data_IF_607027206774
#
_entry.id   IF_607027206774
#
_cell.length_a   1.000
_cell.length_b   1.000
_cell.length_c   1.000
_cell.angle_alpha   90.00
_cell.angle_beta   90.00
_cell.angle_gamma   90.00
#
_symmetry.space_group_name_H-M   'P 1'
#
loop_
_entity.id
_entity.type
_entity.pdbx_description
1 polymer ?
#
# COMPACT_ATOMS: atom_id res chain seq x y z
N UNK A 1 -0.52 6.55 -29.91
CA UNK A 1 0.40 5.48 -29.74
C UNK A 1 0.22 3.85 -29.40
N UNK A 2 -0.30 2.99 -30.13
CA UNK A 2 -0.86 2.34 -29.10
C UNK A 2 0.36 0.92 -28.48
N UNK A 3 -0.28 0.79 -26.94
CA UNK A 3 0.73 0.21 -25.88
C UNK A 3 1.31 -1.12 -26.73
N UNK A 4 2.11 -1.59 -26.70
CA UNK A 4 2.93 -3.18 -27.05
C UNK A 4 2.28 -3.38 -25.86
N UNK A 5 1.85 -4.97 -26.21
CA UNK A 5 0.97 -6.00 -25.14
C UNK A 5 2.08 -6.38 -24.24
N UNK A 6 2.10 -6.10 -23.04
CA UNK A 6 3.37 -6.81 -22.49
C UNK A 6 3.73 -8.39 -22.69
N UNK A 7 5.05 -8.67 -22.33
CA UNK A 7 5.50 -9.68 -23.09
C UNK A 7 4.20 -10.71 -22.15
N UNK A 8 4.06 -11.57 -23.32
CA UNK A 8 2.93 -12.56 -22.30
C UNK A 8 3.78 -13.80 -21.36
N UNK A 9 3.14 -14.11 -20.23
CA UNK A 9 4.47 -15.19 -19.76
C UNK A 9 4.60 -16.19 -20.53
N UNK A 10 6.40 -17.07 -20.26
CA UNK A 10 6.27 -18.04 -20.66
C UNK A 10 5.41 -19.31 -20.61
N UNK A 11 5.62 -20.17 -21.79
CA UNK A 11 4.65 -21.53 -21.66
C UNK A 11 4.04 -21.92 -20.70
N UNK A 12 4.77 -21.74 -19.36
CA UNK A 12 4.96 -21.85 -18.23
C UNK A 12 3.91 -21.37 -17.48
N UNK A 13 3.66 -20.12 -18.06
CA UNK A 13 3.13 -18.97 -16.82
C UNK A 13 4.27 -18.30 -15.41
N UNK A 14 5.00 -18.60 -16.10
CA UNK A 14 6.47 -17.71 -15.46
C UNK A 14 6.50 -16.22 -16.46
N UNK A 15 7.64 -15.29 -15.65
CA UNK A 15 7.82 -14.21 -16.14
C UNK A 15 9.34 -14.13 -15.91
N UNK A 16 9.85 -14.63 -17.08
CA UNK A 16 11.47 -14.36 -16.93
C UNK A 16 11.86 -12.83 -16.21
N UNK A 17 12.75 -12.91 -15.27
CA UNK A 17 12.54 -11.63 -14.86
C UNK A 17 13.94 -11.27 -15.66
N UNK A 18 14.17 -9.47 -16.62
CA UNK A 18 15.16 -9.22 -17.38
C UNK A 18 16.04 -8.72 -16.70
N UNK A 19 17.35 -9.32 -17.32
CA UNK A 19 19.11 -8.98 -16.64
C UNK A 19 18.97 -7.58 -17.29
N UNK A 20 20.03 -7.08 -16.38
CA UNK A 20 20.43 -5.56 -16.64
C UNK A 20 21.32 -5.88 -17.46
N UNK A 21 21.69 -4.86 -18.48
CA UNK A 21 22.95 -4.69 -19.73
C UNK A 21 23.81 -4.32 -18.90
N UNK A 22 23.96 -3.27 -18.24
CA UNK A 22 24.74 -2.51 -17.46
C UNK A 22 24.13 -1.33 -16.91
N UNK A 23 24.44 -0.47 -15.81
CA UNK A 23 24.25 0.32 -15.72
C UNK A 23 22.77 1.06 -15.71
N UNK A 24 21.43 1.04 -15.05
CA UNK A 24 20.37 1.29 -15.29
C UNK A 24 20.31 2.93 -15.26
N UNK A 25 20.14 3.66 -16.91
CA UNK A 25 20.04 4.78 -16.57
C UNK A 25 18.35 5.86 -16.65
N UNK A 26 17.36 6.23 -15.66
CA UNK A 26 16.00 6.13 -15.95
C UNK A 26 15.68 7.25 -15.24
N UNK A 27 14.48 7.79 -15.94
CA UNK A 27 13.05 8.42 -15.12
C UNK A 27 11.91 7.77 -15.26
N UNK A 28 11.52 7.59 -14.06
CA UNK A 28 10.47 6.36 -13.89
C UNK A 28 9.36 7.70 -13.11
N UNK A 29 8.11 7.52 -14.01
CA UNK A 29 7.14 8.50 -13.59
C UNK A 29 5.54 7.51 -13.25
N UNK A 30 5.52 7.19 -11.37
CA UNK A 30 4.94 6.49 -10.68
C UNK A 30 3.13 7.23 -10.70
N UNK A 31 2.02 6.32 -10.99
CA UNK A 31 0.75 6.59 -10.65
C UNK A 31 0.65 6.74 -9.03
N UNK A 32 -0.71 7.34 -8.78
CA UNK A 32 -0.34 8.18 -7.35
C UNK A 32 -0.57 7.19 -6.50
N UNK A 33 0.03 7.27 -5.10
CA UNK A 33 -0.44 6.66 -4.23
C UNK A 33 -1.58 6.16 -3.87
N UNK A 34 -1.86 4.37 -3.47
CA UNK A 34 -2.50 3.34 -3.16
C UNK A 34 -3.35 4.21 -2.05
N UNK A 35 -2.49 4.20 -0.91
CA UNK A 35 -3.07 4.81 0.38
C UNK A 35 -3.73 6.17 0.58
N UNK A 36 -3.37 7.26 -0.16
CA UNK A 36 -3.68 8.74 -0.48
C UNK A 36 -5.33 8.57 -1.45
N UNK A 37 -5.24 8.00 -2.92
CA UNK A 37 -6.34 7.61 -3.34
C UNK A 37 -7.60 6.78 -2.37
N UNK A 38 -6.94 5.85 -1.58
CA UNK A 38 -8.17 5.22 -1.05
C UNK A 38 -8.78 6.22 -0.17
N UNK A 39 -7.93 6.80 0.62
CA UNK A 39 -8.53 7.66 1.72
C UNK A 39 -9.37 9.51 1.24
N UNK A 40 -8.97 9.70 -0.41
CA UNK A 40 -9.51 10.98 -0.78
C UNK A 40 -10.92 10.21 -1.20
N UNK A 41 -10.93 9.20 -1.59
CA UNK A 41 -12.31 8.47 -2.27
C UNK A 41 -12.93 8.12 -0.92
N UNK A 42 -12.89 8.11 0.01
CA UNK A 42 -13.70 7.84 1.43
C UNK A 42 -13.67 9.47 1.92
N UNK A 43 -13.08 9.98 2.00
CA UNK A 43 -13.35 11.62 2.32
C UNK A 43 -14.23 12.40 1.37
N UNK A 44 -14.00 12.29 -0.31
CA UNK A 44 -15.04 12.52 -1.01
C UNK A 44 -16.20 12.39 -1.22
N UNK A 45 -16.23 10.57 -0.36
CA UNK A 45 -18.04 10.18 -0.69
C UNK A 45 -18.62 11.10 0.50
N UNK A 46 -17.51 11.47 1.30
CA UNK A 46 -18.51 12.54 3.19
C UNK A 46 -18.34 13.56 2.30
N UNK A 47 -18.14 14.08 1.74
CA UNK A 47 -18.14 15.85 1.07
C UNK A 47 -19.71 16.24 0.76
N UNK A 48 -19.18 17.71 0.73
CA UNK A 48 -20.50 18.52 0.49
C UNK A 48 -21.33 18.54 -1.05
N UNK A 49 -19.48 18.69 -1.78
CA UNK A 49 -20.00 18.85 -2.65
C UNK A 49 -18.73 17.68 -3.73
N UNK A 50 -19.19 17.48 -5.17
CA UNK A 50 -17.97 16.98 -5.85
C UNK A 50 -16.53 17.61 -5.90
N UNK A 51 -15.71 15.88 -5.40
CA UNK A 51 -14.13 15.63 -5.48
C UNK A 51 -13.75 16.23 -6.81
N UNK A 52 -12.35 16.26 -7.07
CA UNK A 52 -11.19 15.94 -8.09
C UNK A 52 -10.33 15.75 -7.50
N UNK A 53 -9.89 14.34 -7.70
CA UNK A 53 -8.94 13.47 -7.30
C UNK A 53 -8.08 13.23 -9.16
N UNK A 54 -7.06 14.01 -9.13
CA UNK A 54 -5.94 14.40 -10.14
C UNK A 54 -4.74 13.24 -10.16
N UNK A 55 -4.56 12.48 -10.67
CA UNK A 55 -3.64 11.03 -11.25
C UNK A 55 -3.84 10.22 -10.34
N UNK A 56 -4.80 9.92 -9.63
CA UNK A 56 -5.38 8.14 -8.86
C UNK A 56 -4.63 7.69 -9.04
N UNK A 57 -4.46 6.50 -8.63
CA UNK A 57 -4.06 5.32 -8.26
C UNK A 57 -5.16 4.43 -9.06
N UNK A 58 -5.04 3.81 -10.44
CA UNK A 58 -6.25 3.08 -11.01
C UNK A 58 -5.39 1.63 -11.00
N UNK A 59 -6.08 0.94 -9.83
CA UNK A 59 -5.54 -0.87 -9.49
C UNK A 59 -6.71 -1.44 -9.13
N UNK A 60 -6.28 -2.95 -8.89
CA UNK A 60 -7.43 -3.37 -8.43
C UNK A 60 -7.97 -3.24 -6.82
N UNK A 61 -7.49 -2.29 -5.91
CA UNK A 61 -7.68 -2.21 -5.13
C UNK A 61 -8.79 -0.80 -4.80
N UNK A 62 -8.20 -0.11 -5.89
CA UNK A 62 -8.93 1.29 -5.94
C UNK A 62 -9.85 1.39 -6.88
N UNK A 63 -10.33 0.59 -7.79
CA UNK A 63 -10.94 0.28 -8.66
C UNK A 63 -12.44 -0.58 -7.11
N UNK A 64 -11.66 -1.55 -6.99
CA UNK A 64 -13.17 -1.83 -5.72
C UNK A 64 -13.35 -0.98 -5.17
N UNK A 65 -12.41 0.14 -4.16
CA UNK A 65 -12.82 0.97 -3.74
C UNK A 65 -14.07 2.23 -4.17
N UNK A 66 -13.74 2.07 -5.15
CA UNK A 66 -15.01 3.49 -6.04
C UNK A 66 -15.91 2.04 -6.67
N UNK A 67 -15.83 1.57 -6.86
CA UNK A 67 -17.00 0.58 -7.08
C UNK A 67 -17.92 0.03 -5.63
N UNK A 68 -17.22 -0.08 -4.36
CA UNK A 68 -17.64 -0.35 -3.12
C UNK A 68 -18.60 1.32 -2.64
N UNK A 69 -18.04 2.38 -3.12
CA UNK A 69 -19.03 3.83 -3.01
C UNK A 69 -19.69 3.87 -3.80
N UNK A 70 -19.92 3.56 -5.00
CA UNK A 70 -21.00 3.67 -6.27
C UNK A 70 -22.06 2.32 -5.48
N UNK A 71 -21.73 1.27 -5.16
CA UNK A 71 -22.78 0.50 -4.50
C UNK A 71 -23.17 1.11 -3.41
N UNK A 72 -22.90 2.17 -2.46
CA UNK A 72 -23.14 2.73 -1.62
C UNK A 72 -24.02 4.40 -2.09
N UNK A 73 -24.18 4.07 -3.39
CA UNK A 73 -24.87 5.35 -3.69
C UNK A 73 -23.86 6.66 -4.16
N UNK A 74 -23.08 6.67 -4.20
CA UNK A 74 -21.49 7.95 -4.59
C UNK A 74 -21.25 7.62 -6.26
N UNK A 75 -21.32 8.61 -7.03
CA UNK A 75 -21.03 8.90 -8.22
C UNK A 75 -19.43 9.02 -7.88
N UNK A 76 -18.54 7.63 -9.07
CA UNK A 76 -17.14 7.94 -8.98
C UNK A 76 -17.26 7.97 -10.77
N UNK A 77 -16.67 8.74 -11.46
CA UNK A 77 -16.25 8.84 -12.97
C UNK A 77 -15.23 9.43 -13.43
N UNK A 78 -14.92 9.26 -14.21
CA UNK A 78 -13.58 9.98 -15.40
C UNK A 78 -14.42 11.47 -15.26
N UNK A 79 -13.07 12.18 -14.99
CA UNK A 79 -13.11 13.74 -15.42
C UNK A 79 -13.22 13.83 -16.77
N UNK A 80 -14.61 14.70 -17.57
CA UNK A 80 -14.36 14.57 -18.84
C UNK A 80 -13.43 15.62 -19.56
N UNK A 81 -12.69 16.39 -18.90
CA UNK A 81 -11.38 17.30 -19.46
C UNK A 81 -10.15 16.63 -19.20
N UNK A 82 -10.37 15.30 -18.38
CA UNK A 82 -8.87 14.53 -18.10
C UNK A 82 -9.14 13.25 -17.77
N UNK A 83 -9.33 12.54 -18.44
CA UNK A 83 -9.86 10.93 -17.61
C UNK A 83 -8.85 10.27 -17.06
N UNK A 84 -7.56 10.26 -16.68
CA UNK A 84 -6.65 10.38 -15.78
C UNK A 84 -7.31 10.47 -14.66
N UNK A 85 -7.94 11.78 -14.57
CA UNK A 85 -8.50 12.09 -13.08
C UNK A 85 -9.69 10.86 -12.72
N UNK A 86 -10.35 11.01 -11.74
CA UNK A 86 -11.90 11.02 -11.16
C UNK A 86 -12.29 12.45 -10.47
N UNK A 87 -13.39 12.08 -10.75
CA UNK A 87 -14.30 13.16 -10.04
C UNK A 87 -15.64 12.02 -9.29
N UNK A 88 -15.89 12.42 -8.13
CA UNK A 88 -16.50 11.89 -6.79
C UNK A 88 -17.81 12.66 -6.53
N UNK A 89 -18.75 12.41 -6.66
CA UNK A 89 -20.05 13.13 -6.55
C UNK A 89 -20.84 12.32 -5.39
N UNK A 90 -20.68 13.07 -3.88
CA UNK A 90 -21.23 12.44 -3.07
C UNK A 90 -22.84 12.33 -3.08
N UNK A 91 -23.27 11.44 -2.73
CA UNK A 91 -24.87 11.72 -2.57
C UNK A 91 -25.30 10.78 -1.12
N UNK A 92 -27.01 10.84 -0.49
CA UNK A 92 -26.89 10.00 0.29
C UNK A 92 -26.83 8.23 -0.09
N UNK A 93 -26.15 8.72 1.17
CA UNK A 93 -25.40 6.95 1.27
C UNK A 93 -26.74 6.00 1.37
N UNK A 94 -26.68 4.82 0.92
CA UNK A 94 -28.17 3.83 0.62
C UNK A 94 -27.75 2.69 0.62
N UNK A 95 -28.43 1.48 1.77
CA UNK A 95 -27.97 0.25 2.17
C UNK A 95 -28.98 -0.67 0.43
N UNK A 96 -28.67 -1.70 0.50
CA UNK A 96 -29.30 -3.00 -0.26
C UNK A 96 -28.38 -3.31 -1.11
N UNK A 97 -26.89 -3.17 -1.37
CA UNK A 97 -26.01 -3.06 -2.35
C UNK A 97 -25.22 -4.72 -1.08
N UNK A 98 -24.49 -4.96 -2.72
CA UNK A 98 -23.17 -5.77 -1.96
C UNK A 98 -21.54 -5.49 -2.72
N UNK A 99 -21.01 -5.18 -1.14
CA UNK A 99 -19.69 -4.24 -1.67
C UNK A 99 -18.50 -5.95 -1.49
N UNK A 100 -18.00 -5.69 -2.56
CA UNK A 100 -16.78 -7.15 -3.28
C UNK A 100 -15.50 -6.17 -2.79
N UNK A 101 -15.22 -6.99 -1.71
CA UNK A 101 -13.98 -6.44 -1.08
C UNK A 101 -12.45 -7.27 -2.11
N UNK A 102 -12.90 -7.95 -2.48
CA UNK A 102 -11.70 -8.86 -3.29
C UNK A 102 -10.64 -9.22 -2.08
N UNK A 103 -9.36 -8.81 -2.16
CA UNK A 103 -8.41 -8.95 -1.40
C UNK A 103 -7.87 -7.48 -1.14
N UNK A 104 -8.57 -6.48 -1.07
CA UNK A 104 -8.00 -5.02 -0.53
C UNK A 104 -8.60 -4.89 0.55
N UNK A 105 -7.27 -4.90 1.76
CA UNK A 105 -7.48 -4.49 2.77
C UNK A 105 -8.10 -3.04 2.85
N UNK A 106 -7.87 -2.14 2.33
CA UNK A 106 -8.02 -0.62 2.47
C UNK A 106 -9.96 -1.13 2.31
N UNK A 107 -10.26 -1.67 1.21
CA UNK A 107 -11.91 -1.65 1.18
C UNK A 107 -12.51 -2.17 2.50
N UNK A 108 -12.21 -3.14 2.81
CA UNK A 108 -12.10 -4.16 3.78
C UNK A 108 -12.78 -3.59 5.21
N UNK A 109 -11.72 -2.34 5.56
CA UNK A 109 -11.88 -1.66 6.68
C UNK A 109 -12.63 -0.26 6.63
N UNK A 110 -12.18 0.62 5.44
CA UNK A 110 -12.28 1.85 5.53
C UNK A 110 -14.12 2.08 5.00
N UNK A 111 -14.39 0.48 4.51
CA UNK A 111 -16.09 0.93 3.64
C UNK A 111 -17.06 0.10 4.99
N UNK A 112 -16.69 -0.36 5.79
CA UNK A 112 -17.55 -1.06 6.68
C UNK A 112 -18.30 0.66 7.68
N UNK A 113 -17.37 1.12 8.03
CA UNK A 113 -17.88 2.59 9.01
C UNK A 113 -18.31 3.78 7.84
N UNK A 114 -18.30 3.68 6.52
CA UNK A 114 -19.19 4.78 5.32
C UNK A 114 -20.40 3.59 5.29
N UNK A 115 -20.32 2.30 4.99
CA UNK A 115 -21.50 1.84 4.85
C UNK A 115 -22.61 1.78 6.49
N UNK A 116 -21.73 1.83 7.68
CA UNK A 116 -23.07 2.18 8.87
C UNK A 116 -23.79 3.61 8.51
N UNK A 117 -23.36 4.23 8.04
CA UNK A 117 -24.23 5.77 7.91
C UNK A 117 -25.01 5.20 6.65
N UNK A 118 -25.10 4.46 6.23
CA UNK A 118 -26.04 4.21 5.10
C UNK A 118 -27.62 3.78 5.24
N UNK A 119 -28.57 4.12 4.60
CA UNK A 119 -29.90 3.65 5.14
C UNK A 119 -29.85 2.07 4.60
N UNK A 120 -30.02 1.62 5.32
CA UNK A 120 -30.07 -0.27 5.43
C UNK A 120 -28.83 -1.08 5.30
N UNK A 121 -29.21 -2.28 4.91
CA UNK A 121 -28.42 -3.67 5.06
C UNK A 121 -26.95 -3.33 4.11
N UNK A 122 -26.30 -3.24 4.10
CA UNK A 122 -24.72 -3.82 3.35
C UNK A 122 -23.84 -4.97 3.61
N UNK A 123 -24.43 -5.54 2.55
CA UNK A 123 -23.58 -6.89 2.40
C UNK A 123 -22.18 -6.41 2.03
N UNK A 124 -21.04 -7.60 2.44
CA UNK A 124 -19.41 -7.31 2.67
C UNK A 124 -18.89 -8.94 2.24
N UNK A 125 -18.34 -8.93 0.77
CA UNK A 125 -17.66 -10.25 0.20
C UNK A 125 -16.04 -10.15 -0.22
N UNK A 126 -15.66 -11.42 -0.43
CA UNK A 126 -14.41 -11.12 -0.72
C UNK A 126 -13.73 -12.47 -1.46
N UNK A 127 -12.35 -12.13 -1.45
CA UNK A 127 -11.73 -13.47 -2.42
C UNK A 127 -11.58 -14.41 -0.77
N UNK A 128 -11.28 -15.66 -1.40
CA UNK A 128 -11.19 -16.88 -0.38
C UNK A 128 -9.74 -16.52 0.52
N UNK A 129 -8.97 -15.77 -0.01
CA UNK A 129 -7.63 -15.09 0.76
C UNK A 129 -8.28 -13.99 1.93
N UNK A 130 -9.34 -13.47 1.38
CA UNK A 130 -9.68 -12.13 2.25
C UNK A 130 -10.41 -12.52 3.76
N UNK A 131 -11.39 -13.92 3.69
CA UNK A 131 -11.93 -14.07 4.44
C UNK A 131 -10.57 -14.71 5.84
N UNK A 132 -9.93 -14.80 5.38
CA UNK A 132 -8.59 -15.22 6.79
C UNK A 132 -7.97 -14.32 7.54
N UNK A 133 -8.70 -13.24 6.52
CA UNK A 133 -7.89 -11.79 7.50
C UNK A 133 -8.98 -11.32 8.55
N UNK A 134 -8.59 -10.97 9.61
CA UNK A 134 -9.16 -10.36 10.64
C UNK A 134 -9.84 -9.21 10.53
N UNK A 135 -11.09 -9.31 11.36
CA UNK A 135 -11.88 -8.19 10.86
C UNK A 135 -12.43 -7.71 12.05
N UNK A 136 -12.45 -8.43 13.04
CA UNK A 136 -13.30 -8.84 14.25
C UNK A 136 -12.85 -7.53 15.21
N UNK A 137 -11.46 -6.80 15.24
CA UNK A 137 -11.35 -5.48 15.78
C UNK A 137 -12.33 -4.34 15.49
N UNK A 138 -12.23 -4.27 13.89
CA UNK A 138 -13.15 -2.93 13.57
C UNK A 138 -14.52 -3.66 13.68
N UNK A 139 -15.20 -4.47 13.19
CA UNK A 139 -16.13 -4.82 13.67
C UNK A 139 -16.96 -4.82 15.16
N UNK A 140 -16.31 -5.24 15.93
CA UNK A 140 -16.41 -4.86 17.52
C UNK A 140 -16.43 -3.21 17.73
N UNK A 141 -15.50 -2.70 17.10
CA UNK A 141 -15.51 -1.38 17.45
C UNK A 141 -16.61 -0.83 16.76
N UNK A 142 -17.30 -1.11 15.68
CA UNK A 142 -18.59 -0.26 15.00
C UNK A 142 -19.59 -1.16 16.13
N UNK A 143 -19.85 -2.17 16.15
CA UNK A 143 -21.15 -2.68 17.30
C UNK A 143 -20.68 -1.76 18.79
N UNK A 144 -19.56 -1.51 19.19
CA UNK A 144 -19.45 -0.93 20.51
C UNK A 144 -19.90 0.90 20.24
N UNK A 145 -20.16 1.35 19.01
CA UNK A 145 -20.72 2.54 18.68
C UNK A 145 -22.10 2.39 18.10
N UNK A 146 -22.34 1.25 18.24
CA UNK A 146 -24.66 1.23 18.35
C UNK A 146 -24.77 0.61 17.10
N UNK A 147 -23.67 0.24 15.89
CA UNK A 147 -23.90 -0.41 14.93
C UNK A 147 -24.09 -1.73 14.81
N UNK A 148 -25.17 -2.29 13.92
CA UNK A 148 -25.76 -3.68 13.78
C UNK A 148 -24.99 -4.27 13.05
N UNK A 149 -24.20 -5.51 13.48
CA UNK A 149 -23.20 -5.79 12.45
C UNK A 149 -23.47 -7.62 12.63
N UNK A 150 -23.82 -8.08 11.32
CA UNK A 150 -24.10 -9.68 11.03
C UNK A 150 -22.92 -10.36 10.22
N UNK A 151 -21.98 -11.31 11.33
CA UNK A 151 -21.08 -12.15 10.71
C UNK A 151 -21.07 -13.09 11.37
N UNK A 152 -22.33 -13.82 12.19
CA UNK A 152 -22.46 -15.05 12.60
C UNK A 152 -21.38 -15.51 13.32
N UNK A 153 -20.53 -14.54 13.93
CA UNK A 153 -19.82 -14.70 14.98
C UNK A 153 -18.41 -15.00 14.45
N UNK A 154 -18.48 -14.69 13.01
CA UNK A 154 -16.90 -15.29 12.58
C UNK A 154 -15.56 -14.22 12.65
N UNK A 155 -15.98 -12.95 13.02
CA UNK A 155 -15.04 -11.93 12.59
C UNK A 155 -14.42 -11.93 11.34
N UNK A 156 -14.60 -12.02 10.75
CA UNK A 156 -14.45 -12.03 9.04
C UNK A 156 -15.04 -12.08 8.26
N UNK A 157 -15.00 -11.83 6.98
CA UNK A 157 -15.72 -11.90 5.50
C UNK A 157 -16.55 -12.97 5.44
N UNK A 158 -17.67 -13.65 5.29
CA UNK A 158 -18.63 -12.58 4.81
C UNK A 158 -19.20 -11.82 6.37
N UNK A 159 -19.83 -10.68 5.89
CA UNK A 159 -20.57 -10.16 7.10
C UNK A 159 -21.54 -8.79 6.92
N UNK A 160 -22.35 -8.69 7.12
CA UNK A 160 -23.35 -7.49 6.57
C UNK A 160 -23.65 -6.23 7.85
N UNK A 161 -23.30 -5.49 7.47
CA UNK A 161 -23.37 -4.03 8.04
C UNK A 161 -25.20 -3.66 7.99
N UNK A 162 -25.43 -3.46 9.14
CA UNK A 162 -27.17 -2.83 9.17
C UNK A 162 -27.13 -1.70 9.32
N UNK A 163 -26.79 -0.25 8.42
CA UNK A 163 -26.97 0.87 8.65
C UNK A 163 -28.25 1.17 8.76
N UNK A 164 -28.18 2.56 9.92
CA UNK A 164 -29.11 3.40 9.79
C UNK A 164 -29.90 4.46 9.38
N UNK A 165 -28.77 5.60 8.80
CA UNK A 165 -28.44 6.29 8.23
C UNK A 165 -27.69 7.55 9.14
N UNK A 166 -27.12 6.89 9.96
CA UNK A 166 -26.54 7.58 11.28
C UNK A 166 -25.85 7.12 11.84
N UNK A 167 -24.79 7.08 12.64
CA UNK A 167 -23.52 6.66 13.76
C UNK A 167 -23.85 7.39 14.85
N UNK A 168 -24.32 6.96 16.57
CA UNK A 168 -24.15 8.18 17.46
C UNK A 168 -22.54 8.51 17.53
N UNK A 169 -21.11 7.95 17.17
CA UNK A 169 -20.03 8.22 17.53
C UNK A 169 -19.79 7.96 18.84
N UNK A 170 -18.27 8.57 19.84
CA UNK A 170 -17.81 8.89 20.48
C UNK A 170 -16.82 8.30 20.87
N UNK A 171 -16.94 7.28 21.91
CA UNK A 171 -14.94 6.96 22.14
C UNK A 171 -15.16 5.14 22.27
N UNK A 172 -14.20 4.80 21.90
CA UNK A 172 -14.23 3.62 21.59
C UNK A 172 -12.66 2.87 21.85
N UNK A 173 -12.30 1.58 22.21
CA UNK A 173 -10.85 1.29 22.46
C UNK A 173 -10.94 -0.31 21.82
N UNK A 174 -9.48 -0.35 20.99
CA UNK A 174 -9.41 -1.27 20.63
C UNK A 174 -7.65 -1.70 20.73
N UNK A 175 -7.12 -2.63 20.45
CA UNK A 175 -6.11 -3.38 19.53
C UNK A 175 -5.71 -3.31 17.97
N UNK A 176 -5.23 -2.03 17.94
CA UNK A 176 -4.36 -1.80 16.75
C UNK A 176 -3.25 -2.67 16.20
N UNK A 177 -2.62 -2.96 17.22
CA UNK A 177 -1.46 -3.78 16.81
C UNK A 177 -1.67 -4.82 15.73
N UNK A 178 -1.99 -5.22 15.48
CA UNK A 178 -2.12 -6.03 13.62
C UNK A 178 -2.21 -5.18 12.68
N UNK A 179 -2.46 -3.73 12.90
CA UNK A 179 -2.97 -3.11 11.73
C UNK A 179 -3.21 -1.77 11.69
N UNK A 180 -2.61 -0.77 11.71
CA UNK A 180 -3.27 1.07 11.60
C UNK A 180 -4.21 0.94 11.13
N UNK A 181 -4.81 0.17 9.92
CA UNK A 181 -6.15 0.18 9.06
C UNK A 181 -7.17 0.31 10.15
N UNK A 182 -7.18 -0.20 11.22
CA UNK A 182 -8.57 -0.44 11.74
C UNK A 182 -8.76 0.95 12.47
N UNK A 183 -7.66 1.84 12.56
CA UNK A 183 -7.74 2.72 13.63
C UNK A 183 -8.07 4.36 12.24
N UNK A 184 -7.45 4.29 11.16
CA UNK A 184 -7.53 4.83 9.87
C UNK A 184 -8.94 4.50 9.34
N UNK A 185 -9.67 3.42 9.20
CA UNK A 185 -10.68 3.61 8.67
C UNK A 185 -12.01 3.63 9.87
N UNK A 186 -11.82 3.92 11.05
CA UNK A 186 -13.10 4.63 11.98
C UNK A 186 -12.76 6.04 11.48
N UNK A 187 -11.63 6.38 11.80
CA UNK A 187 -10.92 8.05 11.91
C UNK A 187 -11.73 8.61 10.49
N UNK A 188 -11.78 8.06 9.47
CA UNK A 188 -12.36 8.69 7.73
C UNK A 188 -13.61 8.87 7.59
N UNK A 189 -14.39 8.34 8.45
CA UNK A 189 -15.93 8.53 8.99
C UNK A 189 -16.46 9.18 10.00
N UNK A 190 -15.23 9.20 10.95
CA UNK A 190 -15.74 10.11 12.02
C UNK A 190 -16.29 11.37 11.82
N UNK A 191 -16.06 12.11 11.07
CA UNK A 191 -16.33 13.48 11.07
C UNK A 191 -17.81 13.32 10.77
N UNK A 192 -18.01 12.37 10.21
CA UNK A 192 -20.18 11.88 10.03
C UNK A 192 -20.83 11.57 10.85
N UNK A 193 -19.97 11.25 11.77
CA UNK A 193 -21.13 10.70 13.14
C UNK A 193 -21.34 11.24 14.27
N UNK A 194 -22.75 11.46 14.84
CA UNK A 194 -22.95 12.68 15.49
C UNK A 194 -22.44 13.13 16.84
N UNK A 195 -21.35 12.33 17.58
CA UNK A 195 -20.24 12.74 18.02
C UNK A 195 -19.06 12.65 17.97
N UNK A 196 -18.91 12.82 16.79
CA UNK A 196 -17.95 12.57 16.11
C UNK A 196 -17.17 11.08 17.04
N UNK A 197 -15.86 11.26 16.90
CA UNK A 197 -15.07 9.36 17.43
C UNK A 197 -13.82 9.86 17.93
N UNK A 198 -13.25 8.95 19.26
CA UNK A 198 -12.36 9.41 19.53
C UNK A 198 -11.92 7.53 19.74
N UNK A 199 -10.74 7.55 19.41
CA UNK A 199 -10.16 6.05 19.08
C UNK A 199 -8.95 6.04 20.55
N UNK A 200 -9.16 5.25 20.64
CA UNK A 200 -7.84 4.55 21.72
C UNK A 200 -7.39 3.54 21.83
N UNK A 201 -5.85 3.24 21.52
CA UNK A 201 -5.04 2.13 21.48
C UNK A 201 -4.73 1.69 22.59
N UNK A 202 -5.01 0.16 22.95
CA UNK A 202 -4.01 -0.32 24.46
C UNK A 202 -4.09 -1.39 24.28
N UNK A 203 -3.66 -2.02 22.96
CA UNK A 203 -2.56 -2.87 22.55
C UNK A 203 -0.79 -2.76 22.49
N UNK A 204 -0.04 -3.80 21.83
CA UNK A 204 1.36 -3.10 21.70
C UNK A 204 1.22 -2.66 20.35
N UNK A 205 2.61 -1.65 19.86
CA UNK A 205 3.47 -0.84 19.18
C UNK A 205 2.52 -0.78 18.13
N UNK A 206 1.65 0.32 17.74
CA UNK A 206 0.73 0.11 15.94
C UNK A 206 1.48 -0.02 14.66
N UNK A 207 1.69 -0.98 14.38
CA UNK A 207 2.88 -1.11 12.59
C UNK A 207 2.40 0.24 11.97
N UNK A 208 2.99 0.63 11.25
CA UNK A 208 3.34 1.64 10.31
C UNK A 208 2.01 2.84 10.70
N UNK A 209 2.91 3.25 11.91
CA UNK A 209 1.77 4.26 12.28
C UNK A 209 2.19 6.08 11.68
N UNK A 210 2.78 5.99 10.53
CA UNK A 210 2.82 7.25 9.39
C UNK A 210 1.55 7.34 8.41
N UNK A 211 0.79 5.75 8.51
CA UNK A 211 -0.57 5.31 7.85
C UNK A 211 -1.68 6.24 8.94
N UNK A 212 -1.74 6.46 10.08
CA UNK A 212 -2.77 7.03 10.46
C UNK A 212 -2.22 8.08 10.83
N UNK A 213 -1.18 8.99 10.59
CA UNK A 213 -0.57 10.30 10.18
C UNK A 213 -0.90 10.82 9.13
N UNK A 214 -1.09 10.43 8.16
CA UNK A 214 -1.39 10.12 6.30
C UNK A 214 -2.86 10.36 6.73
N UNK A 215 -4.29 9.51 7.54
CA UNK A 215 -5.44 9.69 7.78
C UNK A 215 -5.64 11.32 8.30
N UNK A 216 -5.10 11.51 9.56
CA UNK A 216 -4.99 13.16 10.50
C UNK A 216 -4.65 13.95 9.39
N UNK A 217 -3.88 14.09 9.01
CA UNK A 217 -3.13 14.85 7.34
C UNK A 217 -4.45 15.14 6.62
N UNK A 218 -4.88 14.03 5.83
CA UNK A 218 -5.99 13.88 4.88
C UNK A 218 -7.53 14.48 5.42
N UNK A 219 -7.89 13.99 7.00
CA UNK A 219 -8.50 15.18 7.38
C UNK A 219 -8.61 16.48 7.68
N UNK A 220 -7.57 16.75 8.04
CA UNK A 220 -7.07 18.28 8.05
C UNK A 220 -7.50 18.77 7.06
N UNK A 221 -6.67 18.40 5.52
CA UNK A 221 -6.91 18.65 4.56
C UNK A 221 -8.25 18.83 3.89
N UNK A 222 -9.43 17.95 4.90
CA UNK A 222 -10.86 18.21 4.11
C UNK A 222 -11.46 18.52 4.84
N UNK A 223 -10.80 19.71 6.12
CA UNK A 223 -11.33 20.30 6.50
C UNK A 223 -11.79 20.09 8.03
N UNK A 224 -11.61 18.58 8.73
CA UNK A 224 -12.03 18.04 9.55
C UNK A 224 -11.41 18.62 10.80
N UNK A 225 -12.00 18.67 11.96
CA UNK A 225 -10.95 18.93 13.07
C UNK A 225 -11.01 17.83 13.73
N UNK A 226 -9.33 17.80 14.11
CA UNK A 226 -8.64 16.66 14.24
C UNK A 226 -7.65 17.10 15.44
N UNK A 227 -7.57 16.00 16.64
CA UNK A 227 -6.51 15.77 17.92
C UNK A 227 -5.87 14.75 18.25
N UNK A 228 -4.57 14.57 17.81
CA UNK A 228 -3.50 13.44 17.94
C UNK A 228 -2.53 13.70 19.00
N UNK A 229 -2.79 14.82 19.91
CA UNK A 229 -1.42 15.31 20.65
C UNK A 229 -1.30 14.19 21.59
N UNK A 230 -2.28 13.32 21.99
CA UNK A 230 -2.23 12.64 22.92
C UNK A 230 -1.84 11.01 22.43
N UNK A 231 -0.84 10.70 23.08
CA UNK A 231 -0.16 9.29 22.93
C UNK A 231 -1.03 7.84 22.51
N UNK A 232 -1.10 7.56 21.57
CA UNK A 232 -2.08 6.34 21.27
C UNK A 232 -3.46 6.59 20.96
N UNK A 233 -4.12 8.07 21.08
CA UNK A 233 -5.24 8.48 21.15
C UNK A 233 -5.53 9.08 19.77
N UNK A 234 -6.97 8.99 19.49
CA UNK A 234 -6.77 9.96 18.01
C UNK A 234 -8.13 10.13 18.08
N UNK A 235 -8.64 11.55 18.07
CA UNK A 235 -9.56 12.60 17.93
C UNK A 235 -9.72 12.85 16.71
N UNK A 236 -11.37 12.70 16.80
CA UNK A 236 -12.13 13.52 14.99
C UNK A 236 -13.55 14.20 15.98
N UNK A 237 -13.40 15.40 15.66
CA UNK A 237 -15.00 16.22 16.17
C UNK A 237 -16.06 15.75 15.06
N UNK A 238 -16.98 15.81 15.07
CA UNK A 238 -18.19 16.07 14.05
C UNK A 238 -18.12 17.54 13.45
N UNK A 239 -17.50 17.25 12.12
CA UNK A 239 -17.52 18.04 10.70
C UNK A 239 -18.24 18.00 9.68
N UNK A 240 -18.52 18.82 9.28
CA UNK A 240 -18.33 18.88 7.62
C UNK A 240 -17.42 18.18 6.56
N UNK A 241 -17.24 17.63 5.66
CA UNK A 241 -15.89 17.75 4.92
C UNK A 241 -16.18 18.92 3.49
N UNK A 242 -15.12 19.74 3.48
CA UNK A 242 -14.73 19.73 2.16
C UNK A 242 -14.84 19.33 1.15
N UNK A 243 -15.14 19.96 -0.41
CA UNK A 243 -14.88 18.72 -1.70
C UNK A 243 -13.32 18.97 -1.65
N UNK A 244 -12.78 18.42 -2.44
CA UNK A 244 -11.41 18.39 -2.45
C UNK A 244 -10.97 18.43 -4.08
N UNK A 245 -9.71 19.32 -4.16
CA UNK A 245 -9.37 19.44 -5.83
C UNK A 245 -7.63 18.94 -5.57
N UNK A 246 -7.36 17.69 -5.47
CA UNK A 246 -6.11 16.95 -4.79
C UNK A 246 -5.43 16.42 -5.75
N UNK A 247 -3.90 16.54 -6.19
CA UNK A 247 -2.83 15.94 -6.74
C UNK A 247 -2.52 14.86 -6.41
N UNK A 248 -2.58 13.47 -6.34
CA UNK A 248 -1.93 12.51 -5.62
C UNK A 248 -0.98 12.11 -5.59
N UNK A 249 -0.12 12.22 -4.66
CA UNK A 249 1.30 11.95 -4.75
C UNK A 249 1.94 10.79 -5.34
N UNK A 250 2.91 10.69 -5.86
CA UNK A 250 3.24 9.04 -6.35
C UNK A 250 3.11 8.03 -5.40
N UNK A 251 2.85 6.81 -5.55
CA UNK A 251 3.01 5.89 -4.84
C UNK A 251 4.70 5.39 -4.50
N UNK A 252 5.46 6.16 -3.28
CA UNK A 252 6.45 6.05 -2.90
C UNK A 252 6.78 4.84 -2.24
N UNK A 253 5.95 3.51 -1.62
CA UNK A 253 6.27 2.37 -1.65
C UNK A 253 6.30 1.41 -3.17
N UNK A 254 5.67 2.12 -4.33
CA UNK A 254 5.96 1.09 -5.28
C UNK A 254 7.37 1.74 -5.79
N UNK A 255 7.76 2.95 -5.51
CA UNK A 255 9.08 3.56 -6.21
C UNK A 255 10.58 2.71 -5.67
N UNK A 256 10.20 1.64 -4.37
CA UNK A 256 11.38 0.93 -4.19
C UNK A 256 12.20 0.01 -4.97
N UNK A 257 11.31 -0.78 -5.72
CA UNK A 257 12.54 -1.69 -6.37
C UNK A 257 12.81 -0.69 -7.74
N UNK A 258 12.30 0.85 -8.38
CA UNK A 258 13.21 1.28 -8.87
C UNK A 258 13.90 2.04 -8.52
N UNK A 259 13.83 2.61 -7.75
CA UNK A 259 15.31 3.47 -6.63
C UNK A 259 16.19 2.33 -6.29
N UNK A 260 16.10 1.03 -5.98
CA UNK A 260 17.21 -0.26 -5.71
C UNK A 260 17.72 -0.36 -6.61
N UNK A 261 16.75 -0.60 -8.16
CA UNK A 261 17.70 -0.91 -9.50
C UNK A 261 19.19 0.23 -9.90
N UNK A 262 18.88 1.43 -9.19
CA UNK A 262 19.94 2.67 -9.43
C UNK A 262 20.84 1.81 -8.40
N UNK A 263 20.82 0.88 -7.23
CA UNK A 263 21.46 0.81 -6.69
C UNK A 263 22.58 -0.10 -6.82
N UNK A 264 21.75 -1.08 -7.07
CA UNK A 264 22.12 -3.21 -8.03
C UNK A 264 22.67 -2.56 -8.77
N UNK A 265 22.41 -1.93 -9.71
CA UNK A 265 22.99 -1.68 -11.45
C UNK A 265 24.52 -0.91 -11.30
N UNK A 266 24.60 -0.29 -9.73
CA UNK A 266 25.56 0.77 -9.92
C UNK A 266 24.83 2.00 -10.76
N UNK A 267 23.42 2.31 -11.34
CA UNK A 267 23.35 3.46 -12.44
C UNK A 267 22.34 4.50 -11.11
N UNK A 268 21.39 4.73 -12.30
CA UNK A 268 20.97 6.39 -12.06
C UNK A 268 19.09 6.03 -11.52
N UNK A 269 18.76 6.39 -11.65
CA UNK A 269 16.84 6.04 -11.51
C UNK A 269 16.33 7.87 -10.72
N UNK A 270 15.71 8.35 -11.36
CA UNK A 270 14.68 9.80 -10.88
C UNK A 270 13.23 8.98 -10.71
N UNK A 271 13.08 9.65 -9.60
CA UNK A 271 11.07 9.48 -9.56
C UNK A 271 10.67 11.18 -9.65
N UNK A 272 9.96 11.59 -10.54
CA UNK A 272 9.79 12.86 -10.24
C UNK A 272 8.38 13.47 -9.61
N UNK A 273 7.96 14.34 -8.63
CA UNK A 273 7.15 14.26 -8.12
C UNK A 273 7.02 13.84 -6.84
N UNK A 274 8.61 13.45 -6.44
CA UNK A 274 8.81 13.26 -4.96
C UNK A 274 8.88 14.28 -4.30
N UNK A 275 7.41 14.37 -3.33
CA UNK A 275 7.35 15.44 -2.22
C UNK A 275 8.73 16.00 -1.54
N UNK A 276 8.34 16.82 -0.79
CA UNK A 276 9.50 17.80 0.07
C UNK A 276 8.92 17.17 1.22
N UNK A 277 7.69 16.91 1.76
CA UNK A 277 6.96 16.50 3.18
C UNK A 277 6.07 15.53 2.44
N UNK A 278 5.83 14.12 3.38
CA UNK A 278 5.10 13.62 3.15
C UNK A 278 5.00 12.92 4.53
N UNK A 279 3.43 11.96 4.75
CA UNK A 279 3.20 11.22 5.57
C UNK A 279 2.84 9.99 5.06
N UNK A 280 3.52 9.36 3.83
CA UNK A 280 3.59 8.49 2.99
C UNK A 280 5.43 7.49 3.68
N UNK A 281 5.00 6.30 4.53
CA UNK A 281 6.11 5.51 5.38
C UNK A 281 7.22 5.17 3.91
N UNK A 282 6.87 5.03 2.97
CA UNK A 282 7.87 5.05 1.54
C UNK A 282 8.81 5.86 1.88
N UNK A 283 8.60 6.97 1.90
CA UNK A 283 9.88 8.26 2.38
C UNK A 283 11.38 7.79 3.50
N UNK A 284 10.95 6.68 3.97
CA UNK A 284 12.29 6.00 4.79
C UNK A 284 13.17 5.80 3.57
N UNK A 285 13.01 5.05 2.47
CA UNK A 285 14.35 4.79 1.53
C UNK A 285 14.75 5.47 1.45
N UNK A 286 15.07 7.00 1.49
CA UNK A 286 15.79 7.96 1.19
C UNK A 286 17.03 7.51 2.17
N UNK A 287 16.84 7.53 3.31
CA UNK A 287 17.48 7.37 4.59
C UNK A 287 17.91 5.44 4.52
N UNK A 288 17.34 4.82 3.99
CA UNK A 288 17.67 3.46 4.35
C UNK A 288 18.99 3.34 3.00
N UNK A 289 18.49 3.46 1.30
CA UNK A 289 19.50 4.19 0.31
C UNK A 289 20.77 4.37 0.60
N UNK A 290 20.54 5.53 1.36
CA UNK A 290 22.26 6.13 1.81
C UNK A 290 23.02 5.40 2.61
N UNK A 291 22.16 4.58 3.36
CA UNK A 291 22.94 4.03 4.67
C UNK A 291 23.42 2.44 3.73
N UNK A 292 22.57 2.27 2.66
CA UNK A 292 23.08 0.81 2.06
C UNK A 292 24.40 1.94 1.02
N UNK A 293 24.71 2.59 0.59
CA UNK A 293 25.84 3.12 -0.02
C UNK A 293 25.30 3.87 -1.45
N UNK A 294 23.97 4.44 -1.87
CA UNK A 294 23.55 4.86 -2.59
C UNK A 294 23.79 6.79 -2.22
N UNK A 295 23.79 7.61 -3.35
CA UNK A 295 23.77 9.09 -3.37
C UNK A 295 22.15 9.37 -3.98
N UNK A 296 22.16 10.02 -2.69
CA UNK A 296 20.82 10.63 -2.82
C UNK A 296 20.21 12.42 -3.03
N UNK A 297 19.55 12.44 -3.90
CA UNK A 297 19.82 13.97 -4.24
C UNK A 297 17.91 14.06 -4.55
N UNK A 298 17.56 14.88 -3.79
CA UNK A 298 15.85 15.37 -3.36
C UNK A 298 15.95 17.08 -3.90
N UNK A 299 15.32 17.10 -4.75
CA UNK A 299 15.13 18.26 -5.24
C UNK A 299 13.46 18.70 -5.92
N UNK A 300 12.92 19.86 -5.98
CA UNK A 300 11.46 20.54 -6.01
C UNK A 300 11.36 19.42 -7.30
N UNK A 301 11.73 18.84 -8.43
CA UNK A 301 11.16 18.44 -9.42
C UNK A 301 11.35 16.97 -8.99
N UNK A 302 11.75 16.04 -7.91
CA UNK A 302 11.90 15.17 -7.37
C UNK A 302 12.93 14.42 -6.56
N UNK A 303 13.21 13.08 -6.89
CA UNK A 303 13.76 12.41 -5.99
C UNK A 303 14.86 11.64 -7.09
N UNK A 304 16.28 11.64 -6.75
CA UNK A 304 17.04 10.82 -7.52
C UNK A 304 18.08 10.17 -6.82
N UNK A 305 18.25 8.55 -6.81
CA UNK A 305 19.21 7.87 -6.60
C UNK A 305 19.98 7.59 -7.62
N UNK A 306 21.68 7.82 -7.00
CA UNK A 306 22.63 7.07 -8.03
C UNK A 306 23.12 5.86 -7.07
N UNK A 307 23.59 4.81 -7.59
CA UNK A 307 24.49 3.56 -7.27
C UNK A 307 25.94 4.12 -6.50
N UNK A 308 25.79 3.88 -5.60
CA UNK A 308 27.83 4.22 -5.15
C UNK A 308 28.42 3.22 -5.92
N UNK A 309 29.72 3.63 -6.13
CA UNK A 309 30.65 2.67 -6.66
C UNK A 309 31.28 1.98 -5.41
N UNK A 310 30.67 1.70 -4.41
CA UNK A 310 31.34 1.06 -3.42
C UNK A 310 30.60 -0.37 -3.00
N UNK A 311 29.47 -0.45 -3.09
CA UNK A 311 29.10 -2.23 -3.43
C UNK A 311 28.08 -1.80 -2.69
N UNK A 312 26.99 -2.80 -1.91
CA UNK A 312 25.98 -2.54 -1.22
C UNK A 312 25.90 -3.04 0.17
N UNK A 313 26.01 -1.98 0.92
CA UNK A 313 26.16 -2.20 2.75
C UNK A 313 25.36 -2.89 3.18
N UNK A 314 25.59 -4.33 4.15
CA UNK A 314 24.34 -4.64 4.73
C UNK A 314 24.35 -3.73 6.05
N UNK A 315 23.15 -3.85 6.34
CA UNK A 315 22.36 -2.94 7.71
C UNK A 315 21.68 -3.76 8.44
N UNK A 316 21.40 -3.04 9.53
CA UNK A 316 20.48 -3.63 10.55
C UNK A 316 19.70 -2.33 10.98
N UNK A 317 18.19 -2.79 10.34
CA UNK A 317 16.97 -1.56 10.83
C UNK A 317 16.25 -2.15 11.26
N UNK A 318 15.09 -1.07 12.05
CA UNK A 318 13.90 -1.70 12.06
C UNK A 318 12.78 -0.91 11.17
N UNK A 319 11.86 -1.97 10.32
CA UNK A 319 11.26 -1.37 9.25
C UNK A 319 9.82 -1.50 10.21
N UNK A 320 9.56 -0.94 11.54
CA UNK A 320 8.07 -1.22 12.48
C UNK A 320 7.35 -0.07 11.42
N UNK A 321 7.56 1.27 11.19
CA UNK A 321 7.04 2.12 10.47
C UNK A 321 7.08 2.23 9.21
N UNK A 322 7.52 0.96 8.01
CA UNK A 322 7.98 1.22 6.10
C UNK A 322 8.00 0.08 6.37
N UNK A 323 6.85 -1.01 6.78
CA UNK A 323 6.83 -2.31 6.73
C UNK A 323 6.52 -2.80 5.22
N UNK A 324 5.98 -2.30 4.19
CA UNK A 324 6.11 -2.55 3.26
C UNK A 324 7.12 -2.55 2.15
N UNK A 325 8.33 -2.28 2.57
CA UNK A 325 9.67 -2.02 1.97
C UNK A 325 10.54 -2.93 2.28
N UNK A 326 9.86 -4.16 3.54
CA UNK A 326 10.66 -5.21 4.07
C UNK A 326 11.39 -6.03 2.39
N UNK A 327 10.41 -6.30 1.88
CA UNK A 327 11.04 -7.49 0.71
C UNK A 327 11.68 -6.85 -0.29
N UNK A 328 11.22 -5.38 -0.75
CA UNK A 328 12.56 -4.81 -1.53
C UNK A 328 14.06 -5.23 -1.17
N UNK A 329 13.97 -4.47 0.75
CA UNK A 329 15.26 -3.96 1.06
C UNK A 329 15.54 -5.68 1.78
N UNK A 330 14.67 -6.87 1.70
CA UNK A 330 15.26 -8.29 1.99
C UNK A 330 15.93 -8.51 0.79
N UNK A 331 15.96 -8.28 -0.98
CA UNK A 331 16.29 -8.18 -1.61
C UNK A 331 17.42 -7.69 -1.71
N UNK A 332 17.29 -6.33 -1.54
CA UNK A 332 18.72 -5.71 -1.75
C UNK A 332 19.47 -6.21 -0.66
N UNK A 333 19.53 -6.70 0.91
CA UNK A 333 20.07 -7.42 1.79
C UNK A 333 20.98 -9.08 1.70
N UNK A 334 20.17 -9.34 0.22
CA UNK A 334 21.17 -10.97 -0.28
C UNK A 334 21.26 -10.36 -0.91
N UNK A 335 21.70 -9.33 -1.77
CA UNK A 335 22.63 -8.41 -2.95
C UNK A 335 24.32 -8.23 -2.13
N UNK A 336 23.67 -7.75 -0.93
CA UNK A 336 24.75 -7.02 -0.05
C UNK A 336 26.35 -7.58 0.06
N UNK A 337 26.96 -6.57 0.58
CA UNK A 337 28.64 -7.08 0.92
C UNK A 337 28.62 -7.59 2.27
N UNK A 338 27.54 -7.76 3.29
CA UNK A 338 27.97 -7.84 4.90
C UNK A 338 26.41 -7.97 5.02
N UNK A 339 26.34 -8.68 6.69
CA UNK A 339 25.23 -9.25 6.81
C UNK A 339 24.33 -8.03 7.17
N UNK A 340 22.75 -8.26 7.20
CA UNK A 340 21.70 -7.28 7.64
C UNK A 340 20.78 -8.13 8.13
N UNK A 341 19.68 -7.64 9.51
CA UNK A 341 19.06 -8.09 10.36
C UNK A 341 17.93 -6.89 9.69
N UNK A 342 16.95 -7.01 9.97
CA UNK A 342 15.36 -6.40 9.48
C UNK A 342 14.73 -7.00 10.51
N UNK A 343 14.30 -5.95 11.43
CA UNK A 343 13.24 -5.99 12.75
C UNK A 343 12.13 -5.38 12.48
N UNK A 344 11.06 -5.95 13.90
CA UNK A 344 9.95 -4.93 13.85
C UNK A 344 8.71 -5.02 13.23
N UNK A 345 8.52 -6.12 12.25
CA UNK A 345 7.79 -6.34 10.93
C UNK A 345 7.11 -8.09 11.59
N UNK A 346 7.18 -8.37 12.88
CA UNK A 346 6.12 -9.85 13.05
C UNK A 346 4.70 -9.33 12.12
N UNK A 347 4.18 -8.42 12.03
CA UNK A 347 2.97 -8.40 11.51
C UNK A 347 2.81 -8.45 9.97
N UNK A 348 4.02 -8.41 9.52
CA UNK A 348 3.54 -8.58 8.11
C UNK A 348 3.71 -10.30 7.62
N UNK A 349 3.72 -11.05 8.24
CA UNK A 349 2.78 -12.64 8.31
C UNK A 349 1.47 -12.64 8.18
N UNK A 350 0.62 -11.71 8.91
CA UNK A 350 -0.57 -11.45 8.27
C UNK A 350 -1.11 -10.53 6.94
N UNK A 351 -0.30 -10.30 6.38
CA UNK A 351 -0.24 -9.20 5.04
C UNK A 351 -1.57 -10.04 3.87
N UNK A 352 -1.05 -10.59 2.78
CA UNK A 352 -1.27 -11.11 1.29
C UNK A 352 -0.86 -12.45 1.46
N UNK A 353 0.63 -12.79 2.21
CA UNK A 353 1.05 -13.91 3.19
C UNK A 353 1.82 -13.94 3.85
N UNK A 354 2.34 -14.63 4.69
CA UNK A 354 3.23 -14.44 5.64
C UNK A 354 4.93 -14.19 4.98
N UNK A 355 5.01 -12.90 4.89
CA UNK A 355 6.51 -12.50 3.72
C UNK A 355 7.86 -12.95 4.30
N UNK A 356 8.12 -13.00 6.03
CA UNK A 356 8.85 -13.53 6.37
C UNK A 356 8.81 -14.90 5.59
N UNK A 357 8.37 -15.81 6.03
CA UNK A 357 8.28 -17.17 5.74
C UNK A 357 9.09 -17.04 4.29
N UNK A 358 8.13 -17.07 3.43
CA UNK A 358 8.34 -16.45 2.27
C UNK A 358 9.64 -15.89 1.81
N UNK A 359 9.94 -14.90 2.07
CA UNK A 359 10.92 -14.51 1.63
C UNK A 359 12.22 -15.29 1.89
N UNK A 360 12.00 -15.90 3.15
CA UNK A 360 13.32 -16.85 3.73
C UNK A 360 13.16 -17.53 2.89
N UNK A 361 12.75 -18.25 2.16
CA UNK A 361 11.95 -19.64 1.48
C UNK A 361 12.72 -19.41 0.24
N UNK A 362 12.06 -18.19 -0.66
CA UNK A 362 12.24 -18.09 -1.85
C UNK A 362 14.22 -17.62 -1.72
N UNK A 363 14.40 -17.03 -1.26
CA UNK A 363 16.05 -16.10 -1.28
C UNK A 363 17.02 -17.59 -0.85
N UNK A 364 16.54 -18.40 0.05
CA UNK A 364 17.14 -19.50 0.36
C UNK A 364 17.04 -20.61 -1.34
N UNK A 365 16.18 -21.01 -1.45
CA UNK A 365 16.15 -21.90 -2.73
C UNK A 365 17.05 -20.93 -3.77
N UNK A 366 17.17 -19.97 -4.00
CA UNK A 366 18.44 -19.14 -4.82
C UNK A 366 19.90 -19.30 -4.15
N UNK A 367 20.40 -20.12 -2.73
CA UNK A 367 21.13 -20.07 -2.84
C UNK A 367 22.01 -19.49 -1.51
N UNK A 368 20.73 -18.34 -1.23
CA UNK A 368 20.92 -17.33 -0.04
C UNK A 368 21.22 -18.12 1.36
N UNK A 369 21.77 -17.29 2.37
CA UNK A 369 20.98 -17.69 3.72
C UNK A 369 20.62 -16.88 4.64
N UNK A 370 19.18 -16.92 4.60
CA UNK A 370 18.61 -16.30 5.19
C UNK A 370 17.92 -16.69 6.37
N UNK A 371 17.86 -16.06 7.44
CA UNK A 371 17.12 -17.16 8.64
C UNK A 371 15.37 -15.60 9.28
N UNK A 372 14.75 -16.77 9.54
CA UNK A 372 13.47 -15.85 10.09
C UNK A 372 13.68 -15.93 11.87
N UNK A 373 13.50 -14.37 12.26
CA UNK A 373 13.81 -14.57 13.86
C UNK A 373 12.26 -13.78 13.80
N UNK A 374 11.72 -14.16 15.28
CA UNK A 374 10.33 -13.73 15.60
C UNK A 374 9.92 -12.14 14.99
N UNK A 375 10.57 -11.24 14.88
CA UNK A 375 10.06 -10.11 14.16
C UNK A 375 10.78 -9.82 12.98
N UNK A 376 11.28 -10.35 12.73
CA UNK A 376 11.78 -10.09 10.64
C UNK A 376 12.46 -10.82 10.52
N UNK A 377 14.01 -10.81 10.05
CA UNK A 377 15.12 -11.45 8.88
C UNK A 377 16.43 -11.55 9.37
N UNK A 378 17.19 -12.65 9.54
CA UNK A 378 18.69 -11.98 9.79
C UNK A 378 19.04 -12.78 8.16
N UNK A 379 19.80 -12.00 7.35
CA UNK A 379 20.05 -12.30 6.00
C UNK A 379 21.76 -12.25 5.88
N UNK A 380 22.84 -13.34 5.67
CA UNK A 380 24.07 -12.73 5.29
C UNK A 380 24.04 -13.42 3.78
N UNK A 381 24.86 -12.72 2.98
CA UNK A 381 24.90 -12.67 1.76
C UNK A 381 25.92 -13.90 0.83
N UNK A 382 25.16 -14.55 0.25
CA UNK A 382 25.50 -15.36 -0.36
C UNK A 382 25.45 -15.34 -1.97
N UNK A 383 26.44 -16.03 -3.01
CA UNK A 383 26.44 -16.14 -4.83
C UNK A 383 25.09 -16.62 -4.50
N UNK A 384 23.74 -15.97 -4.81
CA UNK A 384 22.64 -16.54 -5.68
C UNK A 384 22.83 -16.57 -7.10
N UNK A 385 22.01 -18.01 -7.34
CA UNK A 385 21.54 -18.38 -8.72
C UNK A 385 20.14 -18.24 -9.19
N UNK A 386 20.34 -18.77 -10.79
CA UNK A 386 18.37 -18.64 -11.50
C UNK A 386 17.47 -19.72 -10.92
N UNK A 387 16.46 -19.17 -10.79
CA UNK A 387 15.29 -20.65 -10.49
C UNK A 387 14.06 -19.82 -10.41
N UNK A 388 13.00 -20.42 -9.92
CA UNK A 388 11.38 -20.28 -10.24
C UNK A 388 11.36 -19.30 -8.71
N UNK A 389 10.91 -18.21 -8.61
CA UNK A 389 10.77 -17.15 -7.23
C UNK A 389 9.07 -17.46 -7.55
N UNK A 390 8.64 -18.03 -6.25
CA UNK A 390 7.08 -17.88 -6.10
C UNK A 390 6.33 -16.65 -5.48
N UNK A 391 5.74 -16.63 -6.03
CA UNK A 391 5.06 -15.10 -4.72
C UNK A 391 3.67 -14.72 -4.16
N UNK A 392 3.24 -16.09 -3.67
CA UNK A 392 2.54 -16.27 -2.95
C UNK A 392 1.07 -15.75 -3.43
N UNK A 393 0.92 -15.13 -4.64
CA UNK A 393 0.01 -14.04 -4.79
C UNK A 393 0.17 -12.30 -3.86
N UNK A 394 1.91 -12.58 -3.42
CA UNK A 394 1.89 -11.18 -3.22
C UNK A 394 2.57 -10.77 -4.08
N UNK A 395 2.14 -9.46 -4.82
CA UNK A 395 2.72 -8.48 -5.59
C UNK A 395 4.12 -7.77 -5.42
N UNK A 396 4.40 -7.59 -3.82
CA UNK A 396 5.52 -6.90 -3.11
C UNK A 396 7.03 -8.20 -3.48
N UNK A 397 6.56 -9.83 -3.62
CA UNK A 397 7.60 -10.38 -3.77
C UNK A 397 8.12 -10.90 -5.23
N UNK A 398 6.87 -10.35 -5.85
CA UNK A 398 6.88 -9.85 -7.10
C UNK A 398 8.46 -9.13 -7.89
N UNK A 399 8.37 -7.71 -6.83
CA UNK A 399 8.99 -6.72 -6.93
C UNK A 399 10.57 -7.28 -6.14
N UNK A 400 10.28 -7.68 -5.70
CA UNK A 400 11.63 -8.24 -4.75
C UNK A 400 12.60 -8.98 -5.93
N UNK A 401 11.71 -10.34 -6.47
CA UNK A 401 12.08 -11.56 -7.36
C UNK A 401 12.74 -10.19 -8.87
N UNK A 402 11.73 -9.61 -9.37
CA UNK A 402 12.02 -8.81 -10.46
C UNK A 402 14.00 -7.98 -10.24
N UNK A 403 13.74 -7.19 -8.74
CA UNK A 403 14.86 -6.49 -8.15
C UNK A 403 16.32 -7.70 -8.32
N UNK A 404 15.87 -8.80 -7.67
CA UNK A 404 17.32 -9.53 -7.86
C UNK A 404 17.88 -10.45 -9.63
N UNK A 405 16.20 -10.48 -10.32
CA UNK A 405 16.57 -10.59 -11.75
C UNK A 405 17.85 -9.62 -12.42
N UNK A 406 17.92 -8.31 -12.04
CA UNK A 406 18.69 -7.26 -13.00
C UNK A 406 19.74 -7.83 -12.95
N UNK A 407 20.46 -8.97 -11.66
CA UNK A 407 21.88 -9.16 -11.64
C UNK A 407 21.95 -10.87 -11.56
N UNK A 408 21.31 -11.27 -11.34
CA UNK A 408 21.17 -12.58 -10.90
C UNK A 408 20.64 -13.32 -12.26
N UNK A 409 21.10 -14.29 -13.01
CA UNK A 409 20.77 -14.67 -14.26
C UNK A 409 20.03 -15.73 -13.90
N UNK A 410 18.78 -15.90 -14.73
CA UNK A 410 17.58 -16.92 -14.81
C UNK A 410 16.60 -16.73 -13.95
N UNK A 411 16.31 -16.01 -13.16
CA UNK A 411 15.06 -15.67 -12.35
C UNK A 411 13.61 -15.59 -12.92
N UNK A 412 12.91 -16.61 -12.53
CA UNK A 412 11.33 -16.95 -13.32
C UNK A 412 10.71 -16.17 -12.10
N UNK A 413 9.68 -15.30 -12.52
CA UNK A 413 8.98 -15.19 -11.57
C UNK A 413 7.63 -16.12 -11.79
N UNK A 414 6.96 -16.16 -10.98
CA UNK A 414 5.22 -17.02 -10.81
C UNK A 414 4.59 -16.11 -10.34
N UNK A 415 2.95 -15.65 -11.22
CA UNK A 415 2.50 -15.08 -11.46
C UNK A 415 2.66 -13.11 -11.25
N UNK A 416 3.16 -13.45 -12.08
CA UNK A 416 3.70 -11.61 -12.44
C UNK A 416 2.55 -10.85 -12.20
N UNK A 417 1.45 -11.44 -12.70
CA UNK A 417 0.06 -10.85 -12.92
C UNK A 417 -0.68 -10.28 -11.45
N UNK A 418 0.10 -10.93 -10.57
CA UNK A 418 -0.62 -9.96 -9.21
C UNK A 418 -0.12 -8.46 -8.57
N UNK A 419 0.63 -7.94 -9.34
CA UNK A 419 0.81 -6.79 -9.68
C UNK A 419 0.07 -5.56 -9.70
N UNK A 420 -0.92 -5.82 -10.46
CA UNK A 420 -2.31 -5.24 -10.69
C UNK A 420 -3.05 -5.30 -9.25
N UNK A 421 -3.11 -5.82 -8.13
CA UNK A 421 -3.30 -5.35 -7.39
C UNK A 421 -3.04 -3.86 -6.88
N UNK A 422 -1.55 -3.32 -7.39
CA UNK A 422 -1.25 -1.94 -6.48
C UNK A 422 -0.42 -0.86 -7.42
N UNK A 423 -0.02 -1.85 -8.70
CA UNK A 423 0.55 -1.37 -9.80
C UNK A 423 0.70 -2.00 -11.08
N UNK A 424 -0.76 -2.06 -11.89
CA UNK A 424 -0.47 -2.82 -13.17
C UNK A 424 -0.05 -3.06 -13.99
N UNK A 425 0.60 -1.59 -14.21
CA UNK A 425 1.57 -0.81 -15.09
C UNK A 425 3.25 -1.42 -14.42
N UNK A 426 3.50 -2.29 -13.93
CA UNK A 426 4.62 -2.41 -13.15
C UNK A 426 5.06 -3.06 -14.46
N UNK A 427 5.03 -4.32 -15.13
CA UNK A 427 5.99 -4.67 -16.12
C UNK A 427 6.70 -3.53 -16.98
N UNK A 428 5.67 -3.03 -18.00
CA UNK A 428 5.74 -2.09 -18.79
C UNK A 428 6.66 -0.92 -18.01
N UNK A 429 6.94 -0.41 -16.83
CA UNK A 429 7.30 0.64 -16.61
C UNK A 429 9.44 0.35 -15.60
N UNK A 430 8.73 -1.24 -15.61
CA UNK A 430 10.19 -1.69 -15.80
C UNK A 430 10.86 -2.12 -16.85
N UNK A 431 10.32 -2.74 -17.80
CA UNK A 431 10.96 -2.83 -19.31
C UNK A 431 11.27 -0.95 -19.69
N UNK A 432 10.52 -0.64 -19.66
CA UNK A 432 10.45 0.93 -19.94
C UNK A 432 11.43 1.72 -19.10
N UNK A 433 12.02 1.26 -18.06
CA UNK A 433 13.27 1.32 -17.32
C UNK A 433 14.10 1.15 -17.62
N UNK A 434 14.42 -0.14 -18.05
CA UNK A 434 15.66 -1.02 -18.90
C UNK A 434 16.12 -0.33 -20.47
N UNK A 435 14.47 -0.40 -20.95
CA UNK A 435 14.55 0.39 -22.56
C UNK A 435 15.40 1.74 -22.77
N UNK A 436 15.28 2.70 -21.61
CA UNK A 436 16.01 3.98 -21.36
C UNK A 436 17.64 3.73 -21.21
N UNK A 437 17.43 2.60 -20.38
CA UNK A 437 19.67 2.44 -20.20
C UNK A 437 19.99 2.06 -21.33
N UNK A 438 19.68 1.66 -22.54
CA UNK A 438 19.78 1.33 -23.90
C UNK A 438 19.93 2.03 -24.65
N UNK A 439 19.69 3.60 -24.57
CA UNK A 439 19.11 4.56 -25.26
C UNK A 439 20.92 5.20 -25.86
N UNK A 440 21.29 5.45 -26.99
CA UNK A 440 22.44 6.11 -26.71
C UNK A 440 22.46 7.90 -26.04
N UNK A 441 23.64 8.39 -25.54
CA UNK A 441 23.01 9.15 -25.15
C UNK A 441 23.44 10.60 -26.17
#
# INVERSE_FOLDING_TARGET
MPSADPSPPGPDGLWAAPLATGPVQAVVTLPGSKSLTNRYLVLSAHAQESSRLRSPLRSRDTLLMAQALRELGCEVGEAPDQPADWIVTPHTLRGGGTVDCGLAGNVMRFVPPVAALAAGPVAFIGDAHAAARPMSVILEALRALGVEIDDEGRGSLPFTVRGRGAVRGGAVTLDASASSQFVSGLLLSGPRFEHGLTVHHDGKSVPSLPHIEMTMETLRDAGAMVDDTTPHTWHVEPSEINSLDVVVEPDLSNAAQFLAAALVTGGRVRIPGWPQYTTQGGDALRDILDRMGADIVLDRDGLTITGGGGGIHGLDINLHDSSELTPVIAALCALAEGPSVLRGVAHIRGHETDRLAALATELNALGGDVRETEDGLTIRPRPLHGGTFHTYADHRMVMAAALLGLVVPGIHVENVATVAKTLPTFVDLWDGMLGQSQAPA
#
